data_IF_846680467059
#
_entry.id   IF_846680467059
#
_cell.length_a   1.000
_cell.length_b   1.000
_cell.length_c   1.000
_cell.angle_alpha   90.00
_cell.angle_beta   90.00
_cell.angle_gamma   90.00
#
_symmetry.space_group_name_H-M   'P 1'
#
loop_
_entity.id
_entity.type
_entity.pdbx_description
1 polymer ?
#
# COMPACT_ATOMS: atom_id res chain seq x y z
N UNK A 1 24.45 -3.55 -69.13
CA UNK A 1 24.20 -2.17 -67.91
C UNK A 1 22.57 -2.58 -67.39
N UNK A 2 22.84 -2.75 -66.08
CA UNK A 2 21.93 -3.43 -65.22
C UNK A 2 21.69 -2.22 -64.18
N UNK A 3 20.25 -1.51 -63.88
CA UNK A 3 20.13 -0.80 -63.10
C UNK A 3 19.70 -1.54 -61.61
N UNK A 4 20.19 -1.27 -60.48
CA UNK A 4 19.55 -1.98 -59.96
C UNK A 4 18.62 -0.45 -58.64
N UNK A 5 17.38 -1.41 -58.79
CA UNK A 5 16.22 -0.67 -58.16
C UNK A 5 16.68 -0.53 -56.46
N UNK A 6 16.42 0.20 -55.59
CA UNK A 6 16.22 -0.14 -53.99
C UNK A 6 15.00 0.05 -54.20
N UNK A 7 14.10 -0.29 -53.26
CA UNK A 7 12.91 -0.32 -52.58
C UNK A 7 12.99 -0.22 -51.42
N UNK A 8 12.57 0.83 -51.05
CA UNK A 8 12.74 1.13 -49.19
C UNK A 8 11.29 1.28 -48.77
N UNK A 9 11.18 0.12 -48.21
CA UNK A 9 9.90 -0.44 -47.03
C UNK A 9 9.81 0.59 -45.93
N UNK A 10 9.00 1.31 -45.65
CA UNK A 10 8.56 2.57 -44.27
C UNK A 10 7.66 1.38 -43.60
N UNK A 11 8.42 0.80 -42.59
CA UNK A 11 7.38 0.26 -41.70
C UNK A 11 6.60 1.41 -40.43
N UNK A 12 5.93 1.89 -41.02
CA UNK A 12 4.95 2.73 -40.19
C UNK A 12 4.43 1.68 -38.72
N UNK A 13 5.35 1.82 -37.66
CA UNK A 13 4.55 1.22 -36.00
C UNK A 13 3.54 2.13 -35.23
N UNK A 14 2.32 1.82 -35.74
CA UNK A 14 1.67 2.32 -34.76
C UNK A 14 1.75 2.08 -33.13
N UNK A 15 2.26 2.44 -32.80
CA UNK A 15 2.08 2.41 -30.88
C UNK A 15 0.73 3.31 -30.68
N UNK A 16 0.21 1.80 -29.99
CA UNK A 16 -1.25 1.92 -29.46
C UNK A 16 -0.87 2.23 -27.86
N UNK A 17 -1.13 2.96 -27.05
CA UNK A 17 -0.69 3.41 -25.95
C UNK A 17 -1.49 2.92 -25.38
N UNK A 18 -1.81 1.78 -24.26
CA UNK A 18 -2.99 1.61 -23.30
C UNK A 18 -3.03 1.88 -21.53
N UNK A 19 -3.53 3.12 -21.58
CA UNK A 19 -3.12 3.72 -20.12
C UNK A 19 -3.97 2.55 -18.96
N UNK A 20 -3.62 1.81 -18.59
CA UNK A 20 -4.44 1.22 -17.45
C UNK A 20 -4.11 1.69 -16.78
N UNK A 21 -5.87 1.99 -15.95
CA UNK A 21 -6.17 2.69 -14.61
C UNK A 21 -5.04 2.74 -13.83
N UNK A 22 -4.47 3.56 -13.23
CA UNK A 22 -3.82 2.96 -11.99
C UNK A 22 -5.00 2.57 -10.68
N UNK A 23 -4.61 1.36 -10.69
CA UNK A 23 -5.25 0.10 -9.43
C UNK A 23 -5.05 0.70 -8.07
N UNK A 24 -6.07 1.11 -7.58
CA UNK A 24 -6.13 1.80 -6.24
C UNK A 24 -5.77 0.55 -5.58
N UNK A 25 -4.94 0.35 -4.55
CA UNK A 25 -4.70 -0.46 -3.64
C UNK A 25 -5.74 -1.23 -2.25
N UNK A 26 -6.05 -2.33 -2.39
CA UNK A 26 -7.12 -2.72 -1.59
C UNK A 26 -6.56 -2.11 -0.36
N UNK A 27 -7.20 -1.06 0.44
CA UNK A 27 -6.87 -0.50 2.02
C UNK A 27 -7.77 -0.68 3.16
N UNK A 28 -7.64 -1.04 3.92
CA UNK A 28 -8.28 -1.12 5.45
C UNK A 28 -9.22 0.50 5.24
N UNK A 29 -10.65 0.18 5.56
CA UNK A 29 -11.13 2.02 6.73
C UNK A 29 -10.05 2.10 7.92
N UNK A 30 -10.59 3.26 8.51
CA UNK A 30 -9.84 3.50 9.44
C UNK A 30 -10.35 2.32 10.71
N UNK A 31 -11.84 2.72 10.65
CA UNK A 31 -11.92 1.63 11.80
C UNK A 31 -11.48 -0.13 11.46
N UNK A 32 -11.18 -0.28 10.60
CA UNK A 32 -10.53 -1.71 10.36
C UNK A 32 -9.73 -1.84 10.54
N UNK A 33 -8.43 -0.64 10.23
CA UNK A 33 -6.92 -0.38 10.50
C UNK A 33 -6.74 -0.54 12.12
N UNK A 34 -7.73 0.46 12.93
CA UNK A 34 -7.99 0.49 14.56
C UNK A 34 -7.95 -0.96 15.07
N UNK A 35 -8.47 -1.82 14.49
CA UNK A 35 -9.17 -3.14 14.98
C UNK A 35 -7.71 -4.17 14.66
N UNK A 36 -7.51 -3.90 13.50
CA UNK A 36 -6.43 -4.89 13.04
C UNK A 36 -4.55 -4.36 13.97
N UNK A 37 -4.97 -2.80 14.54
CA UNK A 37 -3.58 -3.06 14.75
C UNK A 37 -3.96 -2.84 16.22
N UNK A 38 -5.01 -2.50 16.99
CA UNK A 38 -5.11 -3.05 18.51
C UNK A 38 -5.19 -4.65 19.09
N UNK A 39 -5.57 -5.52 17.61
CA UNK A 39 -5.05 -6.78 17.89
C UNK A 39 -3.87 -7.43 17.60
N UNK A 40 -2.95 -6.84 16.67
CA UNK A 40 -1.70 -7.29 16.37
C UNK A 40 -1.14 -6.44 17.59
N UNK A 41 -1.30 -5.26 18.94
CA UNK A 41 -0.61 -5.25 19.89
C UNK A 41 -1.03 -5.59 20.85
N UNK A 42 -2.65 -6.54 20.54
CA UNK A 42 -2.91 -7.82 21.83
C UNK A 42 -3.71 -6.13 22.81
N UNK A 43 -4.53 -5.39 22.34
CA UNK A 43 -4.83 -3.90 23.42
C UNK A 43 -6.19 -3.87 22.66
N UNK A 44 -6.71 -4.74 22.54
CA UNK A 44 -8.50 -5.04 22.19
C UNK A 44 -9.19 -4.32 23.10
N UNK A 45 -9.11 -4.84 24.46
CA UNK A 45 -9.76 -5.05 25.72
C UNK A 45 -9.67 -3.53 26.37
N UNK A 46 -8.25 -3.48 26.65
CA UNK A 46 -7.67 -2.18 26.83
C UNK A 46 -8.20 -0.53 26.36
N UNK A 47 -7.47 -1.00 25.06
CA UNK A 47 -7.97 0.46 24.30
C UNK A 47 -8.89 0.45 23.24
N UNK A 48 -10.27 -0.53 23.33
CA UNK A 48 -11.68 -0.32 21.77
C UNK A 48 -11.75 0.45 22.56
N UNK A 49 -12.46 1.40 21.57
CA UNK A 49 -12.88 2.93 21.75
C UNK A 49 -12.25 4.16 21.88
N UNK A 50 -10.93 3.67 22.61
CA UNK A 50 -10.12 4.93 23.10
C UNK A 50 -9.24 5.18 22.30
N UNK A 51 -8.67 4.10 21.66
CA UNK A 51 -7.72 4.11 20.85
C UNK A 51 -8.14 4.62 18.99
N UNK A 52 -7.53 5.91 18.19
CA UNK A 52 -7.81 5.18 16.84
C UNK A 52 -6.38 5.46 16.09
N UNK A 53 -6.74 5.02 14.45
CA UNK A 53 -5.72 4.68 13.95
C UNK A 53 -5.89 5.25 12.51
N UNK A 54 -4.89 6.05 12.32
CA UNK A 54 -5.13 7.13 10.66
C UNK A 54 -3.92 6.46 10.20
N UNK A 55 -4.08 5.76 8.77
CA UNK A 55 -3.60 5.26 7.59
C UNK A 55 -2.50 6.43 7.09
N UNK A 56 -1.10 6.73 6.62
CA UNK A 56 -0.52 7.51 5.51
C UNK A 56 -0.60 6.76 4.21
N UNK A 57 0.97 7.25 4.36
CA UNK A 57 1.47 6.43 2.50
C UNK A 57 1.12 5.19 2.94
N UNK A 58 0.74 4.41 1.95
CA UNK A 58 0.56 2.96 1.60
C UNK A 58 1.43 2.48 0.20
N UNK A 59 2.08 1.33 0.70
CA UNK A 59 2.73 0.96 -0.63
C UNK A 59 2.49 -0.78 -0.68
N UNK A 60 2.59 -1.02 -2.12
CA UNK A 60 2.95 -2.95 -2.29
C UNK A 60 3.96 -3.18 -1.32
N UNK A 61 3.46 -4.21 0.26
CA UNK A 61 4.22 -4.45 1.00
C UNK A 61 5.53 -4.89 0.29
N UNK A 62 7.21 -4.79 0.69
CA UNK A 62 8.34 -5.26 0.32
C UNK A 62 8.09 -6.87 0.68
N UNK A 63 8.25 -7.99 0.10
CA UNK A 63 8.59 -9.45 0.78
C UNK A 63 7.10 -9.71 0.84
N UNK A 64 5.98 -9.31 0.43
CA UNK A 64 4.76 -9.87 0.75
C UNK A 64 4.59 -11.62 0.88
N UNK A 65 3.91 -11.73 1.91
CA UNK A 65 3.25 -13.00 2.25
C UNK A 65 2.21 -13.48 1.87
N UNK A 66 1.22 -12.54 1.98
CA UNK A 66 -0.26 -12.43 1.61
C UNK A 66 -0.44 -12.04 0.21
N UNK A 67 -1.76 -12.42 -0.68
CA UNK A 67 -1.69 -11.69 -1.51
C UNK A 67 -2.56 -10.14 -1.24
N UNK A 68 -1.81 -9.39 -1.91
CA UNK A 68 -2.50 -8.07 -2.23
C UNK A 68 -2.13 -7.23 -0.63
N UNK A 69 -0.84 -8.02 -0.39
CA UNK A 69 -0.41 -7.18 1.24
C UNK A 69 0.29 -5.78 0.84
N UNK A 70 -0.75 -4.93 2.02
CA UNK A 70 0.16 -3.71 1.90
C UNK A 70 1.30 -2.77 2.93
N UNK A 71 2.08 -2.32 2.46
CA UNK A 71 2.52 -1.79 3.83
C UNK A 71 2.29 -0.23 3.88
N UNK A 72 2.37 0.06 5.17
CA UNK A 72 1.65 1.57 5.22
C UNK A 72 2.18 2.27 6.54
N UNK A 73 2.84 3.40 6.43
CA UNK A 73 2.85 4.51 7.74
C UNK A 73 1.29 4.09 8.60
N UNK A 74 1.68 4.41 9.73
CA UNK A 74 0.41 4.61 10.76
C UNK A 74 0.41 5.04 11.74
N UNK A 75 -0.24 6.22 12.30
CA UNK A 75 -0.68 7.16 13.33
C UNK A 75 -1.59 6.62 14.16
N UNK A 76 -1.19 5.69 15.14
CA UNK A 76 -1.75 5.18 16.79
C UNK A 76 -1.98 6.33 17.33
N UNK A 77 -3.28 7.11 17.42
CA UNK A 77 -4.04 8.22 18.40
C UNK A 77 -4.22 7.78 19.75
N UNK A 78 -4.20 8.28 21.21
CA UNK A 78 -4.75 8.41 22.00
C UNK A 78 -4.70 8.92 22.89
N UNK A 79 -6.08 9.58 23.52
CA UNK A 79 -5.97 10.73 24.03
C UNK A 79 -5.69 12.05 23.19
N UNK A 80 -4.68 12.82 24.01
CA UNK A 80 -3.98 14.09 23.43
C UNK A 80 -2.34 13.76 22.73
N UNK A 81 -2.16 12.16 23.06
CA UNK A 81 -1.18 11.59 22.30
C UNK A 81 -1.44 11.07 20.62
N UNK A 82 -0.50 10.92 19.57
CA UNK A 82 0.29 10.01 18.90
C UNK A 82 1.34 9.48 18.65
N UNK A 83 1.26 8.28 18.46
CA UNK A 83 2.89 7.70 17.58
C UNK A 83 2.57 7.30 16.07
N UNK A 84 3.64 7.34 15.32
CA UNK A 84 3.84 7.12 14.22
C UNK A 84 4.56 6.16 13.83
N UNK A 85 4.08 5.13 13.34
CA UNK A 85 5.01 3.92 12.96
C UNK A 85 4.27 3.32 11.97
N UNK A 86 4.67 2.08 11.74
CA UNK A 86 4.47 1.29 10.02
C UNK A 86 4.02 -0.12 10.33
N UNK A 87 3.13 -1.02 9.40
CA UNK A 87 2.25 -1.53 9.72
C UNK A 87 2.18 -2.35 8.14
N UNK A 88 2.02 -3.40 8.46
CA UNK A 88 1.71 -4.17 6.74
C UNK A 88 0.36 -4.79 7.25
N UNK A 89 -0.87 -4.82 6.26
CA UNK A 89 -2.01 -5.11 6.36
C UNK A 89 -2.58 -6.33 4.99
N UNK A 90 -3.37 -7.48 5.67
CA UNK A 90 -3.49 -8.02 4.31
C UNK A 90 -4.93 -8.53 4.60
N UNK A 91 -5.48 -8.93 3.65
CA UNK A 91 -6.98 -9.83 3.88
C UNK A 91 -6.68 -11.08 4.10
N UNK A 92 -7.29 -11.93 5.31
CA UNK A 92 -7.58 -12.68 5.63
C UNK A 92 -9.67 -12.78 6.01
N UNK A 93 -9.19 -14.10 4.97
CA UNK A 93 -11.32 -14.01 4.45
C UNK A 93 -11.79 -12.78 4.45
N UNK A 94 -12.72 -12.04 5.87
CA UNK A 94 -13.45 -11.21 5.18
C UNK A 94 -12.80 -10.05 6.06
N UNK A 95 -12.00 -10.44 7.09
CA UNK A 95 -10.71 -9.43 7.97
C UNK A 95 -10.00 -9.33 7.60
N UNK A 96 -9.45 -7.70 8.08
CA UNK A 96 -7.93 -7.09 8.14
C UNK A 96 -7.19 -7.17 9.05
N UNK A 97 -6.16 -7.97 8.99
CA UNK A 97 -4.66 -8.36 9.95
C UNK A 97 -3.88 -7.22 9.45
N UNK A 98 -3.07 -7.06 10.88
CA UNK A 98 -2.07 -6.07 10.70
C UNK A 98 -0.52 -7.24 11.60
N UNK A 99 0.34 -6.64 10.70
CA UNK A 99 1.58 -7.24 11.31
C UNK A 99 2.47 -5.87 11.16
N UNK A 100 4.17 -6.18 11.49
CA UNK A 100 5.25 -5.43 12.08
C UNK A 100 5.04 -5.08 10.14
N UNK A 101 5.94 -3.97 9.73
CA UNK A 101 6.14 -3.98 8.18
C UNK A 101 7.87 -4.21 8.19
N UNK A 102 8.11 -4.88 7.11
CA UNK A 102 9.42 -5.39 6.79
C UNK A 102 9.94 -3.79 5.66
N UNK A 103 8.87 -2.83 5.41
CA UNK A 103 9.38 -2.12 4.20
C UNK A 103 9.48 -0.79 4.74
N UNK A 104 10.50 -0.67 5.79
CA UNK A 104 10.68 0.58 6.60
C UNK A 104 11.80 1.48 5.98
N UNK A 105 12.24 0.92 5.04
CA UNK A 105 13.13 1.84 3.99
C UNK A 105 12.37 2.27 3.33
N UNK A 106 11.53 1.78 2.77
CA UNK A 106 10.25 2.71 1.29
C UNK A 106 9.12 3.67 1.55
N UNK A 107 9.46 3.37 3.07
CA UNK A 107 7.98 4.40 3.31
C UNK A 107 8.91 5.53 4.41
N UNK A 108 8.03 6.96 4.01
CA UNK A 108 8.38 7.84 4.29
C UNK A 108 8.47 8.27 6.40
N UNK A 109 9.21 8.54 6.86
CA UNK A 109 8.95 8.31 8.39
C UNK A 109 9.94 10.37 8.46
N UNK A 110 9.15 11.31 8.95
CA UNK A 110 8.03 11.50 9.45
C UNK A 110 6.86 11.52 7.71
N UNK A 111 6.07 10.75 8.12
CA UNK A 111 4.71 11.00 7.04
C UNK A 111 4.57 12.08 6.53
N UNK A 112 4.84 12.76 5.32
CA UNK A 112 3.58 13.73 4.98
C UNK A 112 2.19 14.21 4.69
N UNK A 113 1.71 12.79 4.82
CA UNK A 113 0.05 12.45 4.90
C UNK A 113 -0.63 12.19 6.24
N UNK A 114 -0.02 11.99 6.93
CA UNK A 114 -0.50 12.08 8.79
C UNK A 114 -0.48 12.95 9.23
#
# INVERSE_FOLDING_TARGET
>A
MLKTTRTTLLFTSLFVTTILPAQELPRPSPEQATQAILEMMQLVDELGGQASVKLGTCIPAVEAEHEGQIACTVAVVMGAGSSETQADFYRQEQKWVAQPSVSQDELPFPDPAL
#
